data_IF_822290924527
#
_entry.id   IF_822290924527
#
_cell.length_a   1.000
_cell.length_b   1.000
_cell.length_c   1.000
_cell.angle_alpha   90.00
_cell.angle_beta   90.00
_cell.angle_gamma   90.00
#
_symmetry.space_group_name_H-M   'P 1'
#
loop_
_entity.id
_entity.type
_entity.pdbx_description
1 polymer ?
#
# COMPACT_ATOMS: atom_id res chain seq x y z
N UNK A 1 -24.83 -6.14 1.15
CA UNK A 1 -23.47 -6.37 0.36
C UNK A 1 -24.37 -6.29 -1.07
N UNK A 2 -24.21 -4.85 -1.60
CA UNK A 2 -24.56 -5.14 -2.98
C UNK A 2 -23.89 -5.67 -4.21
N UNK A 3 -24.35 -6.10 -5.85
CA UNK A 3 -23.40 -7.08 -6.65
C UNK A 3 -22.29 -6.13 -7.09
N UNK A 4 -22.11 -5.14 -6.86
CA UNK A 4 -20.85 -4.29 -7.36
C UNK A 4 -19.92 -4.76 -6.58
N UNK A 5 -19.90 -4.43 -5.31
CA UNK A 5 -19.22 -5.13 -4.04
C UNK A 5 -18.44 -6.09 -4.40
N UNK A 6 -19.02 -7.24 -4.89
CA UNK A 6 -18.49 -8.47 -5.18
C UNK A 6 -17.51 -8.58 -6.01
N UNK A 7 -17.70 -7.69 -7.17
CA UNK A 7 -17.15 -7.65 -8.52
C UNK A 7 -15.56 -6.89 -8.22
N UNK A 8 -15.51 -5.33 -7.77
CA UNK A 8 -14.41 -5.07 -7.34
C UNK A 8 -13.44 -6.07 -6.40
N UNK A 9 -14.04 -7.01 -5.26
CA UNK A 9 -12.96 -7.39 -4.77
C UNK A 9 -12.80 -8.70 -5.82
N UNK A 10 -13.14 -9.57 -6.57
CA UNK A 10 -12.79 -10.51 -7.81
C UNK A 10 -11.81 -9.94 -8.08
N UNK A 11 -11.70 -8.72 -9.01
CA UNK A 11 -10.80 -8.32 -10.22
C UNK A 11 -9.26 -7.36 -9.08
N UNK A 12 -9.55 -7.00 -8.25
CA UNK A 12 -8.28 -6.67 -7.52
C UNK A 12 -7.88 -5.17 -7.77
N UNK A 13 -9.12 -4.42 -8.09
CA UNK A 13 -9.16 -2.56 -8.15
C UNK A 13 -10.63 -2.77 -6.99
N UNK A 14 -9.85 -1.23 -6.59
CA UNK A 14 -11.28 -0.83 -5.29
C UNK A 14 -11.40 0.41 -5.79
N UNK A 15 -12.49 1.10 -5.49
CA UNK A 15 -13.35 2.08 -5.80
C UNK A 15 -12.55 3.05 -4.18
N UNK A 16 -12.44 4.65 -4.26
CA UNK A 16 -12.14 5.21 -2.82
C UNK A 16 -12.56 5.05 -1.81
N UNK A 17 -14.21 4.14 -2.11
CA UNK A 17 -15.17 4.24 -1.22
C UNK A 17 -14.76 3.02 -0.12
N UNK A 18 -14.67 2.17 -1.19
CA UNK A 18 -13.92 0.29 -0.57
C UNK A 18 -12.44 0.27 -0.12
N UNK A 19 -12.07 1.21 -0.61
CA UNK A 19 -10.63 1.45 0.24
C UNK A 19 -11.05 1.65 1.76
N UNK A 20 -11.42 2.79 1.93
CA UNK A 20 -11.70 3.53 2.81
C UNK A 20 -12.14 2.66 3.91
N UNK A 21 -13.65 1.67 3.72
CA UNK A 21 -13.93 0.95 4.00
C UNK A 21 -13.22 0.22 4.83
N UNK A 22 -12.02 -0.74 3.62
CA UNK A 22 -10.87 -1.82 3.92
C UNK A 22 -10.44 -1.75 5.37
N UNK A 23 -9.42 0.08 4.76
CA UNK A 23 -8.72 0.56 6.22
C UNK A 23 -9.09 1.48 7.22
N UNK A 24 -9.79 1.24 7.29
CA UNK A 24 -11.24 1.89 8.21
C UNK A 24 -10.76 3.21 8.04
N UNK A 25 -10.43 4.08 7.21
CA UNK A 25 -10.06 5.49 7.26
C UNK A 25 -11.37 6.25 6.68
N UNK A 26 -10.93 7.57 6.77
CA UNK A 26 -12.22 8.53 6.45
C UNK A 26 -11.66 8.54 4.87
N UNK A 27 -13.10 8.56 4.32
CA UNK A 27 -13.08 8.49 2.80
C UNK A 27 -12.23 9.84 2.18
N UNK A 28 -12.15 11.20 2.67
CA UNK A 28 -11.54 12.05 2.37
C UNK A 28 -10.08 11.97 2.29
N UNK A 29 -9.26 11.37 3.35
CA UNK A 29 -8.21 10.78 3.83
C UNK A 29 -7.15 9.93 2.40
N UNK A 30 -8.34 8.67 2.57
CA UNK A 30 -8.01 8.09 0.97
C UNK A 30 -7.60 8.91 -0.49
N UNK A 31 -9.13 9.76 -0.68
CA UNK A 31 -8.84 10.90 -1.70
C UNK A 31 -7.52 11.44 -2.06
N UNK A 32 -7.24 11.85 -0.25
CA UNK A 32 -6.33 13.18 -0.99
C UNK A 32 -4.82 12.25 -0.68
N UNK A 33 -4.69 10.99 -0.06
CA UNK A 33 -3.17 10.42 -0.57
C UNK A 33 -3.49 9.67 -1.96
N UNK A 34 -4.24 9.53 -2.15
CA UNK A 34 -4.41 8.75 -3.97
C UNK A 34 -3.80 9.91 -4.85
N UNK A 35 -4.70 11.13 -4.50
CA UNK A 35 -4.30 12.13 -5.59
C UNK A 35 -2.87 12.55 -5.06
N UNK A 36 -2.38 12.79 -3.48
CA UNK A 36 -0.78 13.02 -3.66
C UNK A 36 -0.26 11.91 -4.06
N UNK A 37 -0.35 10.61 -4.35
CA UNK A 37 0.16 9.83 -5.43
C UNK A 37 0.32 9.80 -6.82
N UNK A 38 -0.48 10.01 -7.05
CA UNK A 38 -1.27 10.25 -8.65
C UNK A 38 -0.19 11.31 -9.25
N UNK A 39 -0.26 12.87 -8.37
CA UNK A 39 0.66 13.77 -8.42
C UNK A 39 1.92 13.96 -8.75
N UNK A 40 2.50 12.99 -7.93
CA UNK A 40 4.24 12.51 -7.84
C UNK A 40 4.70 12.19 -9.49
N UNK A 41 5.75 12.59 -9.37
CA UNK A 41 6.47 12.96 -11.11
C UNK A 41 6.79 11.25 -10.69
N UNK A 42 6.08 10.24 -11.85
CA UNK A 42 5.68 9.20 -12.57
C UNK A 42 6.39 9.08 -13.92
N UNK A 43 7.05 8.03 -14.26
CA UNK A 43 7.53 7.32 -15.68
C UNK A 43 6.28 7.41 -16.46
N UNK A 44 6.21 8.01 -17.79
CA UNK A 44 5.10 8.17 -18.65
C UNK A 44 4.60 7.28 -18.61
N UNK A 45 2.99 6.50 -18.16
CA UNK A 45 2.41 5.80 -18.02
C UNK A 45 1.63 5.06 -16.65
N UNK A 46 2.68 5.37 -15.46
CA UNK A 46 2.52 4.86 -14.87
C UNK A 46 1.25 6.09 -13.55
N UNK A 47 0.54 5.29 -12.71
CA UNK A 47 -0.84 5.56 -12.18
C UNK A 47 -0.89 4.87 -11.18
N UNK A 48 -1.64 5.35 -9.94
CA UNK A 48 -1.77 4.85 -8.74
C UNK A 48 -3.42 4.20 -8.81
N UNK A 49 -3.85 5.40 -9.71
CA UNK A 49 -5.65 5.32 -10.01
C UNK A 49 -5.90 5.58 -11.65
N UNK A 50 -6.77 5.09 -11.96
CA UNK A 50 -7.75 5.18 -13.27
C UNK A 50 -8.73 5.50 -13.00
N UNK A 51 -9.67 5.85 -13.98
CA UNK A 51 -10.65 5.95 -14.34
C UNK A 51 -11.43 5.54 -15.36
N UNK A 52 -12.14 4.33 -14.22
CA UNK A 52 -12.86 3.52 -14.93
C UNK A 52 -14.63 3.22 -15.04
N UNK A 53 -15.42 3.89 -16.12
CA UNK A 53 -16.92 4.03 -16.25
C UNK A 53 -17.08 5.46 -15.56
N UNK A 54 -16.53 6.34 -15.15
CA UNK A 54 -16.29 7.50 -14.29
C UNK A 54 -16.00 7.46 -12.72
N UNK A 55 -15.53 6.25 -12.79
CA UNK A 55 -15.32 5.80 -11.33
C UNK A 55 -13.82 5.75 -11.37
N UNK A 56 -13.09 6.61 -9.89
CA UNK A 56 -11.56 6.62 -9.51
C UNK A 56 -11.12 5.20 -9.16
N UNK A 57 -10.75 4.41 -9.63
CA UNK A 57 -10.52 3.10 -9.00
C UNK A 57 -8.97 2.98 -8.86
N UNK A 58 -8.61 2.24 -7.85
CA UNK A 58 -6.88 1.72 -7.24
C UNK A 58 -6.24 0.20 -7.57
N UNK A 59 -5.51 -0.08 -7.64
CA UNK A 59 -5.14 -1.48 -7.83
C UNK A 59 -4.86 -1.98 -6.20
N UNK A 60 -4.64 -3.59 -6.25
CA UNK A 60 -4.34 -4.40 -4.68
C UNK A 60 -2.81 -3.86 -4.20
N UNK A 61 -2.43 -3.74 -5.13
CA UNK A 61 -0.82 -2.87 -4.35
C UNK A 61 -1.24 -1.71 -3.92
N UNK A 62 -1.57 -0.31 -4.78
CA UNK A 62 -1.70 0.95 -4.09
C UNK A 62 -2.89 0.51 -2.42
N UNK A 63 -3.73 -0.36 -2.55
CA UNK A 63 -4.64 -0.82 -1.55
C UNK A 63 -3.50 -1.26 -0.14
N UNK A 64 -2.66 -2.40 -0.68
CA UNK A 64 -1.36 -2.29 0.54
C UNK A 64 -0.54 -1.16 0.78
N UNK A 65 0.07 -0.21 -0.06
CA UNK A 65 0.72 0.75 0.25
C UNK A 65 -0.06 1.56 1.20
N UNK A 66 -1.18 1.73 0.82
CA UNK A 66 -2.60 2.65 2.27
C UNK A 66 -2.57 1.94 3.21
N UNK A 67 -2.21 0.91 3.10
CA UNK A 67 -2.14 -0.23 4.65
C UNK A 67 -1.28 0.09 5.44
N UNK A 68 0.26 0.24 4.88
CA UNK A 68 1.54 0.48 5.40
C UNK A 68 1.43 2.06 5.84
N UNK A 69 1.26 2.91 4.91
CA UNK A 69 0.82 4.34 5.23
C UNK A 69 0.23 4.40 6.52
N UNK A 70 -1.06 3.93 6.67
CA UNK A 70 -2.08 3.63 7.40
C UNK A 70 -1.36 3.68 9.23
N UNK A 71 -0.55 2.42 8.99
CA UNK A 71 0.08 1.98 10.39
C UNK A 71 1.35 3.08 10.62
N UNK A 72 2.02 3.12 9.65
CA UNK A 72 3.23 4.21 9.85
C UNK A 72 2.54 5.56 10.43
N UNK A 73 1.46 6.02 9.99
CA UNK A 73 0.44 7.27 10.42
C UNK A 73 -0.18 7.51 11.50
N UNK A 74 -0.59 6.30 12.19
CA UNK A 74 -1.35 5.37 13.23
C UNK A 74 0.04 5.84 14.58
N UNK A 75 1.27 5.12 14.11
CA UNK A 75 1.88 4.93 14.84
C UNK A 75 2.89 6.59 15.38
N UNK A 76 2.24 7.50 14.67
CA UNK A 76 3.14 9.16 14.86
C UNK A 76 3.76 9.56 13.47
N UNK A 77 3.96 9.05 12.61
CA UNK A 77 4.68 9.83 11.51
C UNK A 77 3.81 10.39 10.47
N UNK A 78 4.61 11.57 10.77
CA UNK A 78 3.49 12.56 9.94
C UNK A 78 3.15 12.13 8.10
N UNK A 79 1.83 12.32 7.56
CA UNK A 79 1.65 12.15 6.26
C UNK A 79 2.79 12.50 5.78
N UNK A 80 3.12 13.85 5.56
CA UNK A 80 3.94 14.48 4.48
C UNK A 80 5.04 13.60 4.48
N UNK A 81 6.02 13.13 5.77
CA UNK A 81 6.94 12.15 5.84
C UNK A 81 6.75 11.00 5.35
N UNK A 82 5.67 10.43 5.19
CA UNK A 82 5.79 9.56 5.08
C UNK A 82 5.63 9.23 3.34
N UNK A 83 4.77 10.40 2.02
CA UNK A 83 4.56 10.47 1.37
C UNK A 83 6.00 10.93 0.71
N UNK A 84 6.98 11.67 1.18
CA UNK A 84 8.30 11.59 0.86
C UNK A 84 9.59 10.64 1.54
N UNK A 85 9.26 9.64 2.02
CA UNK A 85 10.16 8.43 2.25
C UNK A 85 9.43 7.47 0.80
N UNK A 86 8.02 7.27 1.10
CA UNK A 86 7.47 6.46 -0.32
C UNK A 86 8.24 6.87 -1.52
N UNK A 87 8.13 8.42 -2.27
CA UNK A 87 8.61 8.99 -3.57
C UNK A 87 10.40 8.89 -3.31
N UNK A 88 11.16 8.78 -2.36
CA UNK A 88 12.41 8.41 -2.53
C UNK A 88 12.79 7.04 -2.65
N UNK A 89 11.77 5.92 -1.73
CA UNK A 89 12.39 4.84 -1.98
C UNK A 89 11.62 3.91 -3.29
N UNK A 90 10.70 4.40 -4.06
CA UNK A 90 10.43 4.32 -5.15
C UNK A 90 11.12 4.70 -6.61
N UNK A 91 12.02 5.62 -6.13
CA UNK A 91 13.25 6.21 -7.17
C UNK A 91 14.33 5.11 -6.77
N UNK A 92 14.75 4.64 -5.27
CA UNK A 92 15.57 4.24 -5.43
C UNK A 92 15.39 2.44 -5.46
N UNK A 93 14.44 2.07 -5.46
CA UNK A 93 13.79 0.47 -5.77
C UNK A 93 13.57 0.17 -7.27
N UNK A 94 13.57 1.68 -7.97
CA UNK A 94 12.70 1.83 -9.56
C UNK A 94 11.75 0.80 -9.30
N UNK A 95 10.45 1.31 -8.52
CA UNK A 95 9.56 0.55 -8.38
C UNK A 95 8.28 1.40 -7.45
N UNK A 96 7.07 1.15 -8.33
CA UNK A 96 5.77 2.76 -9.00
C UNK A 96 5.78 2.25 -7.18
N UNK A 97 5.90 0.72 -6.29
CA UNK A 97 4.99 0.38 -5.29
C UNK A 97 6.28 -0.02 -4.10
N UNK A 98 6.75 1.17 -3.69
CA UNK A 98 7.83 0.86 -2.33
C UNK A 98 7.60 0.22 -1.23
N UNK A 99 6.87 0.29 -0.50
CA UNK A 99 5.97 0.05 0.79
C UNK A 99 5.39 -1.25 0.33
N UNK A 100 5.73 -1.98 -0.24
CA UNK A 100 4.97 -3.70 -0.60
C UNK A 100 5.78 -4.44 -1.55
N UNK A 101 6.93 -3.75 -1.41
CA UNK A 101 8.51 -4.64 -2.34
C UNK A 101 9.41 -5.31 -0.89
N UNK A 102 9.44 -6.73 -1.08
CA UNK A 102 10.09 -7.53 -0.23
C UNK A 102 10.99 -6.79 0.29
N UNK A 103 12.29 -6.70 -0.10
CA UNK A 103 13.54 -5.68 -0.30
C UNK A 103 13.07 -4.37 0.68
N UNK A 104 12.10 -3.94 0.87
CA UNK A 104 12.16 -2.53 1.46
C UNK A 104 11.25 -2.76 2.48
N UNK A 105 10.38 -3.92 2.88
CA UNK A 105 10.14 -4.11 3.61
C UNK A 105 10.94 -4.97 4.92
N UNK A 106 11.81 -5.79 4.63
CA UNK A 106 12.95 -6.49 5.04
C UNK A 106 13.89 -5.34 5.30
N UNK A 107 14.39 -4.01 4.85
CA UNK A 107 15.01 -3.37 5.36
C UNK A 107 14.63 -2.00 6.61
N UNK A 108 12.94 -2.00 6.87
CA UNK A 108 12.55 -1.33 7.99
C UNK A 108 13.20 -1.39 9.21
N UNK A 109 13.40 -0.60 9.65
CA UNK A 109 14.51 -0.54 11.39
C UNK A 109 13.95 0.18 11.66
N UNK A 110 13.66 0.03 13.49
CA UNK A 110 13.51 0.86 14.22
C UNK A 110 14.20 0.44 15.99
N UNK A 111 14.30 2.02 16.39
CA UNK A 111 14.62 1.61 17.92
C UNK A 111 13.65 2.77 18.63
N UNK A 112 12.39 2.34 18.46
CA UNK A 112 11.37 2.72 19.14
C UNK A 112 10.87 3.97 19.41
N UNK A 113 11.66 5.11 18.77
CA UNK A 113 11.46 6.32 18.49
C UNK A 113 11.40 7.21 16.82
N UNK A 114 12.29 5.95 16.29
CA UNK A 114 12.39 6.52 14.60
C UNK A 114 12.58 5.24 14.08
N UNK A 115 11.72 5.22 13.08
CA UNK A 115 12.04 4.09 11.78
C UNK A 115 12.92 4.44 10.67
N UNK A 116 13.57 3.79 10.59
CA UNK A 116 14.63 3.73 9.53
C UNK A 116 15.11 2.78 8.05
N UNK A 117 15.41 3.24 7.18
CA UNK A 117 15.73 2.16 6.01
C UNK A 117 17.30 2.20 6.24
N UNK A 118 18.46 1.63 6.70
CA UNK A 118 19.33 1.87 7.11
C UNK A 118 20.03 2.35 5.78
N UNK A 119 20.71 1.40 4.85
CA UNK A 119 20.91 1.18 3.62
C UNK A 119 20.32 2.53 2.87
N UNK A 120 19.30 2.82 3.13
CA UNK A 120 18.72 3.87 1.62
C UNK A 120 18.51 5.60 2.39
N UNK A 121 19.67 5.48 3.79
CA UNK A 121 19.34 6.95 4.22
C UNK A 121 17.93 7.66 4.91
N UNK A 122 16.96 6.91 4.78
CA UNK A 122 15.58 7.34 5.01
C UNK A 122 15.63 7.36 6.84
N UNK A 123 15.21 8.12 7.34
CA UNK A 123 14.87 8.87 8.88
C UNK A 123 13.89 9.13 9.21
N UNK A 124 12.84 8.85 9.25
CA UNK A 124 11.24 8.77 9.75
C UNK A 124 10.97 8.89 11.41
N UNK A 125 10.67 10.15 11.77
CA UNK A 125 11.06 10.47 13.33
C UNK A 125 9.42 10.18 13.75
N UNK A 126 9.19 9.35 14.58
CA UNK A 126 7.98 9.58 15.34
C UNK A 126 7.60 10.79 16.33
N UNK A 127 6.41 11.03 16.27
CA UNK A 127 6.10 12.42 17.14
C UNK A 127 6.07 11.57 18.90
N UNK A 128 6.58 10.97 18.89
CA UNK A 128 6.35 10.28 20.41
C UNK A 128 4.80 10.06 21.13
N UNK A 129 3.59 10.29 20.58
CA UNK A 129 2.84 10.03 21.16
C UNK A 129 2.14 8.74 21.34
N UNK A 130 2.93 7.61 20.60
CA UNK A 130 2.44 6.03 20.89
C UNK A 130 3.54 5.39 20.68
N UNK A 131 3.50 3.86 21.26
CA UNK A 131 4.94 3.13 21.36
C UNK A 131 4.30 2.94 20.09
N UNK A 132 5.85 2.71 19.31
CA UNK A 132 5.89 2.02 17.96
C UNK A 132 5.69 0.35 17.81
N UNK A 133 4.80 -0.32 17.84
CA UNK A 133 4.61 -1.33 17.62
C UNK A 133 4.87 -1.97 16.05
N UNK A 134 6.14 -2.00 15.81
CA UNK A 134 6.59 -2.67 14.86
C UNK A 134 6.47 -4.05 14.06
N UNK A 135 6.04 -4.81 15.92
CA UNK A 135 5.33 -5.86 15.43
C UNK A 135 4.28 -6.32 14.99
N UNK A 136 3.29 -5.39 14.76
CA UNK A 136 2.18 -5.09 14.06
C UNK A 136 2.60 -4.91 12.45
N UNK A 137 3.30 -3.95 12.12
CA UNK A 137 4.26 -4.24 10.84
C UNK A 137 4.64 -5.90 10.26
N UNK A 138 5.26 -6.25 11.03
CA UNK A 138 5.90 -7.93 10.80
C UNK A 138 4.25 -8.74 11.10
N UNK A 139 3.70 -8.39 11.75
CA UNK A 139 2.84 -9.35 11.53
C UNK A 139 1.77 -9.30 10.17
N UNK A 140 1.34 -8.25 10.12
CA UNK A 140 1.02 -7.71 8.38
C UNK A 140 1.82 -8.62 7.59
N UNK A 141 3.38 -8.04 7.77
CA UNK A 141 4.16 -8.75 6.64
C UNK A 141 4.22 -10.29 6.50
N UNK A 142 4.01 -10.89 7.63
CA UNK A 142 3.83 -12.36 7.71
C UNK A 142 2.21 -13.10 7.37
N UNK A 143 1.57 -11.92 6.54
CA UNK A 143 -0.43 -12.06 6.24
C UNK A 143 0.19 -11.94 4.07
N UNK A 144 1.75 -11.55 3.84
CA UNK A 144 1.82 -11.31 2.42
C UNK A 144 2.44 -12.68 1.81
N UNK A 145 2.11 -12.68 0.55
CA UNK A 145 2.80 -13.47 -0.44
C UNK A 145 3.31 -13.08 -1.23
N UNK A 146 4.93 -13.33 -1.59
CA UNK A 146 5.52 -12.89 -2.82
C UNK A 146 5.59 -13.97 -3.52
N UNK A 147 6.07 -12.84 -4.64
CA UNK A 147 5.76 -14.14 -5.62
C UNK A 147 7.67 -14.04 -6.13
N UNK A 148 8.24 -14.70 -6.98
CA UNK A 148 10.07 -14.62 -6.99
C UNK A 148 10.74 -13.70 -7.87
N UNK A 149 10.15 -12.15 -7.83
CA UNK A 149 10.24 -11.05 -7.97
C UNK A 149 10.13 -10.57 -6.89
N UNK A 150 9.52 -10.72 -5.83
CA UNK A 150 9.41 -9.91 -4.58
C UNK A 150 8.21 -9.01 -4.93
N UNK A 151 7.12 -9.26 -5.60
CA UNK A 151 5.69 -8.36 -5.15
C UNK A 151 5.10 -9.04 -4.58
N UNK A 152 3.91 -8.67 -4.61
CA UNK A 152 2.99 -9.50 -3.18
C UNK A 152 1.69 -9.93 -3.94
N UNK A 153 1.72 -11.29 -4.43
CA UNK A 153 0.41 -12.12 -4.82
C UNK A 153 -0.20 -12.45 -4.30
N UNK A 154 -0.09 -12.28 -2.72
CA UNK A 154 -1.53 -12.74 -1.90
C UNK A 154 -1.43 -11.81 0.00
N UNK A 155 -2.98 -11.52 0.33
CA UNK A 155 -2.83 -11.40 1.47
C UNK A 155 -3.76 -11.80 1.88
N UNK A 156 -3.40 -11.76 3.33
CA UNK A 156 -4.29 -13.02 4.11
C UNK A 156 -4.88 -11.74 5.61
N UNK A 157 -6.03 -11.11 5.67
CA UNK A 157 -6.13 -10.46 6.56
C UNK A 157 -6.46 -10.52 7.80
N UNK A 158 -7.03 -11.83 7.93
CA UNK A 158 -7.25 -12.84 9.63
C UNK A 158 -6.75 -14.20 9.38
N UNK A 159 -5.61 -13.85 8.73
CA UNK A 159 -4.69 -15.10 8.82
C UNK A 159 -5.00 -16.35 7.93
N UNK A 160 -4.37 -17.42 7.54
CA UNK A 160 -3.88 -18.05 6.33
C UNK A 160 -5.41 -19.15 6.30
N UNK A 161 -6.18 -19.37 7.59
CA UNK A 161 -7.09 -19.67 7.19
C UNK A 161 -8.55 -19.11 6.28
N UNK A 162 -8.65 -18.03 5.97
CA UNK A 162 -9.36 -17.21 5.53
C UNK A 162 -9.34 -15.76 4.71
N UNK A 163 -8.59 -17.06 3.36
CA UNK A 163 -7.78 -15.56 2.22
C UNK A 163 -8.86 -15.37 1.50
N UNK A 164 -8.94 -13.80 1.40
CA UNK A 164 -9.00 -12.90 0.44
C UNK A 164 -8.07 -13.32 -0.37
N UNK A 165 -8.42 -14.41 -1.68
CA UNK A 165 -7.40 -14.87 -2.56
C UNK A 165 -7.51 -13.35 -3.50
N UNK A 166 -6.79 -12.61 -3.41
CA UNK A 166 -6.25 -11.40 -4.54
C UNK A 166 -5.37 -11.89 -5.42
N UNK A 167 -5.23 -12.78 -6.27
CA UNK A 167 -4.38 -13.20 -7.53
C UNK A 167 -4.16 -12.43 -8.43
N UNK A 168 -3.01 -11.14 -8.38
CA UNK A 168 -3.72 -9.81 -9.80
C UNK A 168 -3.26 -10.50 -10.84
N UNK A 169 -3.17 -12.08 -10.92
CA UNK A 169 -2.46 -12.64 -12.53
C UNK A 169 -3.76 -12.99 -12.88
N UNK A 170 -4.97 -12.90 -12.23
CA UNK A 170 -6.20 -13.44 -12.36
C UNK A 170 -7.09 -12.23 -13.42
N UNK A 171 -6.57 -11.34 -14.30
CA UNK A 171 -7.16 -10.80 -15.16
C UNK A 171 -7.72 -9.14 -15.05
N UNK A 172 -7.15 -8.42 -15.83
CA UNK A 172 -6.34 -8.16 -17.11
C UNK A 172 -6.23 -6.33 -17.32
N UNK A 173 -5.61 -5.94 -18.12
CA UNK A 173 -5.62 -4.58 -18.35
C UNK A 173 -5.29 -4.17 -19.98
N UNK A 174 -5.01 -5.16 -20.61
CA UNK A 174 -4.54 -5.70 -22.60
C UNK A 174 -5.83 -6.11 -22.85
N UNK A 175 -6.22 -5.49 -24.09
CA UNK A 175 -7.23 -6.35 -24.75
C UNK A 175 -6.22 -7.36 -25.36
N UNK A 176 -6.74 -8.28 -25.53
CA UNK A 176 -6.46 -9.74 -26.02
C UNK A 176 -6.69 -9.76 -27.54
N UNK A 177 -5.91 -9.21 -28.46
CA UNK A 177 -6.11 -9.40 -29.97
C UNK A 177 -6.10 -11.38 -29.94
#
# INVERSE_FOLDING_TARGET
MTASETKAMKFGIYTIGEMARILRLPTNTVRRWLSAFDNMDWPKGSHYSVNLEGVRVADFHTLLEFYVMAVLVEVGVRTSEVIEAHHHLSQLYSTQHPFVQQSVLESIRTDGKKIHWEKDQILLTLDGSQQLNLQLIRVFFKKLNFDNKGKVRLFWPMGTEKAILMDPERRFGQPSH
#
